data_IF_465481097456
#
_entry.id   IF_465481097456
#
_cell.length_a   1.000
_cell.length_b   1.000
_cell.length_c   1.000
_cell.angle_alpha   90.00
_cell.angle_beta   90.00
_cell.angle_gamma   90.00
#
_symmetry.space_group_name_H-M   'P 1'
#
loop_
_entity.id
_entity.type
_entity.pdbx_description
1 polymer ?
#
# COMPACT_ATOMS: atom_id res chain seq x y z
N UNK A 1 -0.90 5.72 -10.44
CA UNK A 1 -1.59 6.16 -9.84
C UNK A 1 -1.30 6.37 -8.33
N UNK A 2 -1.67 7.95 -7.76
CA UNK A 2 -0.42 7.97 -6.16
C UNK A 2 -1.62 7.55 -5.00
N UNK A 3 -0.62 7.26 -4.25
CA UNK A 3 -1.22 6.96 -3.15
C UNK A 3 -0.90 7.74 -1.76
N UNK A 4 -1.70 8.62 -1.26
CA UNK A 4 -1.66 9.38 -0.30
C UNK A 4 -1.80 8.58 1.11
N UNK A 5 -0.57 8.61 1.77
CA UNK A 5 -0.64 7.52 2.99
C UNK A 5 -0.63 8.38 4.31
N UNK A 6 -0.74 9.37 4.32
CA UNK A 6 -0.97 10.34 5.47
C UNK A 6 -2.91 11.02 5.50
N UNK A 7 -3.45 10.46 4.78
CA UNK A 7 -4.52 10.95 4.50
C UNK A 7 -5.88 10.02 4.89
N UNK A 8 -4.77 8.69 5.28
CA UNK A 8 -6.04 7.18 5.09
C UNK A 8 -5.18 6.29 6.69
N UNK A 9 -5.90 5.83 7.37
CA UNK A 9 -5.16 5.10 8.44
C UNK A 9 -4.85 3.33 8.12
N UNK A 10 -3.29 3.34 8.65
CA UNK A 10 -2.41 2.38 8.52
C UNK A 10 -3.17 0.96 7.82
N UNK A 11 -3.88 0.98 8.67
CA UNK A 11 -4.89 -0.81 8.43
C UNK A 11 -5.45 -0.51 7.26
N UNK A 12 -6.29 0.50 6.82
CA UNK A 12 -7.02 0.68 5.54
C UNK A 12 -5.46 0.88 4.12
N UNK A 13 -4.82 1.66 4.33
CA UNK A 13 -3.79 1.87 3.54
C UNK A 13 -2.82 0.10 3.15
N UNK A 14 -2.65 -0.44 4.02
CA UNK A 14 -2.63 -1.87 4.09
C UNK A 14 -3.43 -2.86 3.01
N UNK A 15 -4.72 -2.68 3.39
CA UNK A 15 -5.61 -3.38 2.27
C UNK A 15 -5.60 -3.20 1.19
N UNK A 16 -5.63 -1.55 0.81
CA UNK A 16 -5.33 -0.90 -0.23
C UNK A 16 -4.03 -1.79 -1.36
N UNK A 17 -2.88 -1.53 -0.36
CA UNK A 17 -1.37 -1.96 -0.87
C UNK A 17 -1.30 -3.12 -1.60
N UNK A 18 -1.61 -4.16 -0.29
CA UNK A 18 -1.47 -5.78 -0.35
C UNK A 18 -2.72 -6.11 -0.88
N UNK A 19 -3.56 -5.77 -0.60
CA UNK A 19 -5.06 -6.30 -0.74
C UNK A 19 -5.84 -6.88 0.41
N UNK A 20 -7.29 -7.30 0.39
CA UNK A 20 -7.64 -8.06 1.46
C UNK A 20 -8.52 -8.94 1.17
N UNK A 21 -8.95 -10.04 2.26
CA UNK A 21 -9.99 -11.00 1.72
C UNK A 21 -11.43 -10.17 2.40
N UNK A 22 -12.40 -10.67 1.70
CA UNK A 22 -13.90 -10.54 2.48
C UNK A 22 -13.66 -10.57 3.79
N UNK A 23 -13.87 -10.31 5.06
CA UNK A 23 -13.98 -10.44 6.50
C UNK A 23 -12.72 -9.91 7.12
N UNK A 24 -11.82 -9.56 6.43
CA UNK A 24 -10.24 -8.82 6.83
C UNK A 24 -10.47 -7.71 7.92
N UNK A 25 -11.38 -6.94 7.72
CA UNK A 25 -11.65 -5.57 8.93
C UNK A 25 -13.33 -5.44 8.79
N UNK A 26 -13.72 -4.81 9.39
CA UNK A 26 -15.01 -4.06 9.54
C UNK A 26 -15.14 -3.25 8.58
N UNK A 27 -15.81 -3.82 7.26
CA UNK A 27 -15.86 -2.79 6.10
C UNK A 27 -15.18 -3.78 5.08
N UNK A 28 -14.50 -5.12 5.10
CA UNK A 28 -14.49 -5.91 3.84
C UNK A 28 -15.55 -6.49 3.56
N UNK A 29 -16.17 -6.19 2.21
CA UNK A 29 -17.23 -7.33 1.94
C UNK A 29 -16.96 -7.68 0.87
N UNK A 30 -16.04 -7.32 0.30
CA UNK A 30 -15.58 -8.20 -0.87
C UNK A 30 -13.87 -8.05 -0.82
N UNK A 31 -13.34 -9.62 -1.55
CA UNK A 31 -11.99 -9.80 -1.87
C UNK A 31 -11.43 -9.17 -2.88
N UNK A 32 -10.30 -8.06 -2.78
CA UNK A 32 -9.42 -6.80 -2.84
C UNK A 32 -8.08 -7.15 -2.70
N UNK A 33 -7.59 -7.22 -4.35
CA UNK A 33 -6.04 -7.68 -4.61
C UNK A 33 -5.55 -6.54 -4.56
N UNK A 34 -4.33 -6.41 -4.29
CA UNK A 34 -3.57 -5.29 -3.88
C UNK A 34 -3.14 -4.57 -4.98
N UNK A 35 -2.61 -2.98 -4.42
CA UNK A 35 -2.48 -2.27 -5.35
C UNK A 35 -0.81 -2.70 -6.47
N UNK A 36 0.29 -3.47 -5.08
CA UNK A 36 1.45 -3.54 -5.41
C UNK A 36 0.92 -4.66 -6.78
N UNK A 37 0.38 -5.72 -6.34
CA UNK A 37 -0.26 -6.76 -7.56
C UNK A 37 -0.26 -6.11 -8.88
N UNK A 38 -1.40 -5.19 -8.51
CA UNK A 38 -2.33 -4.64 -9.96
C UNK A 38 -0.74 -3.41 -10.95
N UNK A 39 0.63 -3.07 -10.01
CA UNK A 39 1.44 -2.68 -10.09
C UNK A 39 2.74 -3.27 -10.53
N UNK A 40 2.61 -4.83 -10.50
CA UNK A 40 3.25 -6.12 -10.30
C UNK A 40 4.46 -5.18 -12.06
N UNK A 41 3.65 -5.03 -12.70
CA UNK A 41 3.98 -4.14 -14.38
C UNK A 41 4.30 -2.78 -14.15
N UNK A 42 4.17 -1.86 -13.61
CA UNK A 42 4.06 -0.24 -13.34
C UNK A 42 4.18 0.31 -12.20
N UNK A 43 4.37 1.45 -12.39
CA UNK A 43 4.82 2.01 -11.35
C UNK A 43 3.91 2.67 -10.23
N UNK A 44 4.18 2.49 -9.24
CA UNK A 44 3.55 3.08 -7.76
C UNK A 44 3.73 3.96 -6.93
N UNK A 45 3.31 4.90 -6.78
CA UNK A 45 4.27 6.54 -6.42
C UNK A 45 3.09 6.64 -5.11
N UNK A 46 4.32 6.51 -3.95
CA UNK A 46 3.58 6.88 -2.69
C UNK A 46 4.04 7.73 -1.93
N UNK A 47 2.90 9.02 -2.09
CA UNK A 47 3.24 10.34 -1.58
C UNK A 47 3.20 10.32 0.39
N UNK A 48 3.84 11.17 0.80
CA UNK A 48 3.95 10.76 2.67
C UNK A 48 4.44 9.89 3.32
N UNK A 49 5.55 9.17 2.46
CA UNK A 49 6.09 8.01 3.19
C UNK A 49 6.66 8.08 4.40
N UNK A 50 7.06 9.72 5.02
CA UNK A 50 7.35 9.85 6.42
C UNK A 50 6.64 10.19 7.51
N UNK A 51 4.67 9.88 7.46
CA UNK A 51 4.05 9.27 8.53
C UNK A 51 3.49 8.20 8.91
N UNK A 52 4.45 7.00 7.90
CA UNK A 52 3.87 5.38 8.10
C UNK A 52 5.05 5.52 9.40
N UNK A 53 4.46 4.00 9.71
CA UNK A 53 5.32 3.34 10.46
C UNK A 53 6.69 2.94 9.89
N UNK A 54 7.24 2.88 10.69
CA UNK A 54 8.75 2.15 10.39
C UNK A 54 8.57 0.56 9.68
N UNK A 55 7.99 -0.35 10.11
CA UNK A 55 7.46 -1.45 9.71
C UNK A 55 6.96 -1.32 8.38
N UNK A 56 6.10 -0.47 8.03
CA UNK A 56 5.63 -0.40 7.24
C UNK A 56 6.52 0.49 5.69
N UNK A 57 7.34 0.95 5.93
CA UNK A 57 8.22 1.35 4.94
C UNK A 57 9.08 0.30 4.54
N UNK A 58 9.48 -0.37 5.06
CA UNK A 58 10.46 -1.86 5.11
C UNK A 58 9.68 -2.55 4.20
N UNK A 59 7.99 -2.49 4.78
CA UNK A 59 7.17 -3.88 3.79
C UNK A 59 7.44 -3.45 1.93
N UNK A 60 7.28 -1.80 2.25
CA UNK A 60 7.14 -1.18 1.01
C UNK A 60 8.34 -1.58 -0.19
N UNK A 61 9.69 -0.71 0.73
CA UNK A 61 10.70 -1.03 0.13
C UNK A 61 11.07 -2.64 0.06
N UNK A 62 10.36 -3.23 0.01
CA UNK A 62 10.74 -4.76 -0.18
C UNK A 62 10.33 -5.15 -1.36
N UNK A 63 9.58 -4.36 -1.53
CA UNK A 63 8.27 -4.51 -2.82
C UNK A 63 8.98 -3.79 -4.23
N UNK A 64 9.27 -2.16 -3.89
CA UNK A 64 9.51 -1.88 -4.74
C UNK A 64 11.37 -1.63 -4.69
N UNK A 65 11.75 -2.34 -5.49
CA UNK A 65 13.66 -2.86 -5.85
C UNK A 65 13.86 -1.77 -7.26
N UNK A 66 13.10 -0.62 -7.61
CA UNK A 66 13.63 0.43 -8.01
C UNK A 66 12.83 1.49 -7.77
N UNK A 67 13.14 2.25 -6.19
CA UNK A 67 12.81 3.20 -5.75
C UNK A 67 13.98 4.01 -6.25
N UNK A 68 13.47 5.12 -7.26
CA UNK A 68 14.26 6.05 -7.87
C UNK A 68 14.51 7.11 -6.81
N UNK A 69 15.56 7.15 -5.99
CA UNK A 69 15.30 8.51 -5.05
C UNK A 69 15.40 9.86 -5.56
N UNK A 70 14.91 10.96 -5.91
CA UNK A 70 15.43 12.04 -6.60
C UNK A 70 15.81 12.96 -5.41
#
# INVERSE_FOLDING_TARGET
>A
MPLNCGAIPETLLEAELFGHVKGAFTGAIANRPGRLEQADKGTLFLDEIGTMSTNFSVKVTACTARAREI
#
